data_IF_517178733596
#
_entry.id   IF_517178733596
#
_cell.length_a   1.000
_cell.length_b   1.000
_cell.length_c   1.000
_cell.angle_alpha   90.00
_cell.angle_beta   90.00
_cell.angle_gamma   90.00
#
_symmetry.space_group_name_H-M   'P 1'
#
loop_
_entity.id
_entity.type
_entity.pdbx_description
1 polymer ?
#
# COMPACT_ATOMS: atom_id res chain seq x y z
N UNK A 1 -0.35 -5.43 10.59
CA UNK A 1 -1.13 -6.55 9.83
C UNK A 1 -0.04 -6.75 8.86
N UNK A 2 -0.95 -8.12 7.95
CA UNK A 2 -0.92 -8.90 7.11
C UNK A 2 -0.82 -8.72 5.86
N UNK A 3 -0.59 -8.71 5.10
CA UNK A 3 -0.20 -8.67 3.40
C UNK A 3 -1.44 -9.73 2.85
N UNK A 4 -2.21 -9.14 2.24
CA UNK A 4 -2.80 -9.97 1.51
C UNK A 4 -2.55 -11.23 0.37
N UNK A 5 -1.35 -11.04 -0.04
CA UNK A 5 -0.48 -11.98 -0.28
C UNK A 5 -0.24 -13.19 0.29
N UNK A 6 0.22 -12.94 1.17
CA UNK A 6 0.92 -13.30 2.45
C UNK A 6 -0.60 -14.58 3.02
N UNK A 7 -1.62 -13.82 3.35
CA UNK A 7 -2.86 -14.04 3.57
C UNK A 7 -3.02 -15.16 3.17
N UNK A 8 -2.92 -14.91 1.44
CA UNK A 8 -3.59 -16.17 0.25
C UNK A 8 -2.64 -17.06 0.79
N UNK A 9 -1.13 -17.24 0.73
CA UNK A 9 -0.54 -17.69 1.24
C UNK A 9 -0.53 -18.95 2.19
N UNK A 10 -0.88 -18.28 3.10
CA UNK A 10 -1.51 -19.22 4.61
C UNK A 10 -3.16 -19.55 4.15
N UNK A 11 -4.15 -19.65 3.32
CA UNK A 11 -5.04 -19.91 3.04
C UNK A 11 -4.46 -21.47 2.01
N UNK A 12 -4.01 -21.18 0.73
CA UNK A 12 -3.64 -22.12 -0.07
C UNK A 12 -3.28 -23.61 1.14
N UNK A 13 -2.00 -23.12 1.93
CA UNK A 13 -1.52 -23.92 2.86
C UNK A 13 -2.87 -25.09 3.55
N UNK A 14 -3.73 -24.26 4.00
CA UNK A 14 -5.14 -25.30 4.42
C UNK A 14 -5.73 -25.61 3.60
N UNK A 15 -6.07 -25.07 2.60
CA UNK A 15 -6.47 -26.36 1.01
C UNK A 15 -6.08 -27.04 0.92
N UNK A 16 -4.40 -27.14 0.66
CA UNK A 16 -3.55 -28.59 0.05
C UNK A 16 -3.40 -29.58 1.56
N UNK A 17 -3.40 -29.22 2.91
CA UNK A 17 -4.10 -29.95 3.64
C UNK A 17 -5.28 -30.96 4.09
N UNK A 18 -6.02 -30.35 3.32
CA UNK A 18 -7.83 -30.72 3.35
C UNK A 18 -7.65 -31.33 1.78
N UNK A 19 -7.23 -31.23 1.09
CA UNK A 19 -7.56 -32.58 -0.70
C UNK A 19 -7.71 -31.56 -1.37
N UNK A 20 -8.09 -29.65 -1.11
CA UNK A 20 -8.35 -28.90 -2.25
C UNK A 20 -7.42 -28.60 -3.27
N UNK A 21 -6.44 -29.25 -3.69
CA UNK A 21 -5.09 -28.73 -4.34
C UNK A 21 -5.46 -27.66 -5.44
N UNK A 22 -6.58 -28.06 -6.29
CA UNK A 22 -7.24 -27.37 -7.27
C UNK A 22 -7.49 -25.31 -6.67
N UNK A 23 -7.92 -25.62 -5.83
CA UNK A 23 -8.20 -24.08 -5.43
C UNK A 23 -7.28 -23.46 -4.30
N UNK A 24 -6.44 -24.57 -3.76
CA UNK A 24 -4.67 -24.07 -3.23
C UNK A 24 -4.12 -23.12 -4.63
N UNK A 25 -3.97 -23.92 -5.59
CA UNK A 25 -3.38 -23.11 -6.86
C UNK A 25 -3.63 -22.21 -7.36
N UNK A 26 -4.88 -21.86 -7.33
CA UNK A 26 -5.48 -20.70 -7.87
C UNK A 26 -5.55 -19.56 -6.94
N UNK A 27 -5.69 -19.19 -5.28
CA UNK A 27 -4.96 -18.39 -4.81
C UNK A 27 -3.49 -18.00 -4.82
N UNK A 28 -2.81 -19.64 -4.78
CA UNK A 28 -1.24 -18.74 -5.27
C UNK A 28 -0.90 -18.43 -6.29
N UNK A 29 -1.56 -19.06 -7.60
CA UNK A 29 -1.66 -17.60 -8.65
C UNK A 29 -1.90 -16.00 -8.50
N UNK A 30 -3.23 -16.06 -7.91
CA UNK A 30 -3.74 -14.69 -7.26
C UNK A 30 -2.57 -13.71 -6.51
N UNK A 31 -1.75 -14.39 -5.56
CA UNK A 31 -0.96 -14.09 -4.40
C UNK A 31 -0.06 -13.62 -5.30
N UNK A 32 0.82 -14.72 -6.14
CA UNK A 32 1.94 -14.12 -6.87
C UNK A 32 1.66 -12.90 -8.53
N UNK A 33 0.34 -13.04 -8.52
CA UNK A 33 -0.01 -12.16 -9.60
C UNK A 33 -0.19 -10.50 -8.92
N UNK A 34 -0.87 -10.98 -7.39
CA UNK A 34 -0.52 -9.51 -6.86
C UNK A 34 0.84 -9.15 -6.31
N UNK A 35 2.02 -9.76 -6.12
CA UNK A 35 3.55 -9.42 -5.73
C UNK A 35 4.06 -9.13 -6.75
N UNK A 36 3.74 -9.77 -8.15
CA UNK A 36 4.53 -8.81 -9.30
C UNK A 36 4.41 -8.05 -9.59
N UNK A 37 2.75 -7.22 -9.68
CA UNK A 37 2.05 -6.48 -9.62
C UNK A 37 2.25 -4.61 -8.74
N UNK A 38 2.62 -5.65 -7.44
CA UNK A 38 3.02 -4.55 -6.70
C UNK A 38 4.40 -4.38 -7.12
N UNK A 39 5.30 -5.44 -6.88
CA UNK A 39 7.01 -5.02 -7.12
C UNK A 39 6.88 -4.12 -8.19
N UNK A 40 6.21 -4.68 -9.66
CA UNK A 40 6.28 -3.40 -10.81
C UNK A 40 5.52 -2.15 -10.34
N UNK A 41 4.68 -2.33 -9.77
CA UNK A 41 4.26 -0.77 -9.36
C UNK A 41 5.23 0.37 -8.56
N UNK A 42 5.72 -0.24 -7.05
CA UNK A 42 7.21 -0.13 -6.90
C UNK A 42 8.28 0.54 -7.39
N UNK A 43 8.76 -0.56 -8.21
CA UNK A 43 9.82 -0.08 -9.26
C UNK A 43 9.78 1.04 -10.46
N UNK A 44 8.75 1.31 -10.45
CA UNK A 44 8.03 2.38 -11.96
C UNK A 44 9.20 3.55 -11.57
N UNK A 45 9.40 4.21 -12.20
CA UNK A 45 10.53 5.85 -12.78
C UNK A 45 9.66 6.94 -12.44
N UNK A 46 9.10 7.60 -11.60
CA UNK A 46 8.49 8.71 -11.92
C UNK A 46 9.33 9.88 -12.14
N UNK A 47 8.89 10.98 -13.15
CA UNK A 47 9.37 12.25 -12.87
C UNK A 47 9.04 13.34 -11.62
N UNK A 48 9.84 14.14 -11.55
CA UNK A 48 10.03 14.52 -10.28
C UNK A 48 8.36 15.14 -9.72
N UNK A 49 7.84 15.83 -11.19
CA UNK A 49 5.98 16.12 -11.05
C UNK A 49 5.56 15.27 -10.73
N UNK A 50 5.47 14.03 -11.14
CA UNK A 50 4.68 12.55 -11.12
C UNK A 50 4.96 12.51 -9.16
N UNK A 51 5.78 12.02 -8.69
CA UNK A 51 6.88 12.20 -7.65
C UNK A 51 5.97 12.85 -6.28
N UNK A 52 5.33 14.47 -7.03
CA UNK A 52 4.94 15.16 -5.93
C UNK A 52 3.36 15.27 -5.69
N UNK A 53 2.82 14.60 -7.48
CA UNK A 53 1.41 13.74 -7.26
C UNK A 53 0.96 12.52 -5.99
N UNK A 54 2.00 11.84 -6.18
CA UNK A 54 2.53 10.45 -5.58
C UNK A 54 2.47 10.54 -3.82
N UNK A 55 3.53 11.52 -3.91
CA UNK A 55 3.92 11.54 -2.29
C UNK A 55 3.07 12.58 -1.25
N UNK A 56 2.59 13.60 -2.36
CA UNK A 56 2.08 14.88 -1.88
C UNK A 56 2.95 15.66 -0.86
N UNK A 57 4.41 15.37 -1.13
CA UNK A 57 5.29 16.42 -0.77
C UNK A 57 5.32 17.38 -2.06
N UNK A 58 6.14 18.19 -1.49
CA UNK A 58 6.27 19.22 -2.65
C UNK A 58 7.79 19.16 -2.97
N UNK A 59 8.07 19.83 -4.35
CA UNK A 59 8.96 19.47 -5.19
C UNK A 59 10.34 19.91 -4.40
N UNK A 60 10.30 21.18 -3.80
CA UNK A 60 11.42 21.43 -2.79
C UNK A 60 12.04 20.27 -1.96
N UNK A 61 10.97 19.98 -1.60
CA UNK A 61 11.09 18.48 -0.45
C UNK A 61 11.69 17.74 -1.06
N UNK A 62 11.33 16.89 -1.51
CA UNK A 62 11.66 16.08 -2.45
C UNK A 62 13.10 16.28 -3.18
N UNK A 63 13.49 16.90 -3.99
CA UNK A 63 14.88 17.71 -4.13
C UNK A 63 15.86 17.83 -2.85
N UNK A 64 15.20 18.35 -2.21
CA UNK A 64 16.14 18.15 -0.67
C UNK A 64 17.11 16.70 -0.09
N UNK A 65 15.98 15.74 -0.36
CA UNK A 65 15.91 14.12 0.28
C UNK A 65 16.67 13.88 -0.75
N UNK A 66 17.21 14.08 -1.94
CA UNK A 66 17.75 13.88 -2.72
C UNK A 66 19.28 14.02 -2.41
N UNK A 67 19.22 15.59 -2.47
CA UNK A 67 20.91 16.43 -1.91
C UNK A 67 21.35 15.48 -0.54
N UNK A 68 20.26 14.98 0.34
CA UNK A 68 20.68 14.29 1.20
C UNK A 68 21.22 13.26 1.66
N UNK A 69 20.89 12.64 0.19
CA UNK A 69 21.14 11.11 -0.16
C UNK A 69 20.20 10.08 0.31
N UNK A 70 18.54 10.47 0.71
CA UNK A 70 17.68 9.67 1.40
C UNK A 70 16.62 9.54 0.46
N UNK A 71 17.13 9.58 -1.15
CA UNK A 71 15.92 9.39 -2.10
C UNK A 71 17.36 9.60 -3.09
N UNK A 72 17.20 8.02 -3.93
CA UNK A 72 17.95 8.07 -5.14
C UNK A 72 17.24 8.49 -6.48
N UNK A 73 18.06 9.73 -7.00
CA UNK A 73 17.90 10.00 -9.02
C UNK A 73 18.32 8.84 -9.64
N UNK A 74 17.38 8.24 -9.89
CA UNK A 74 17.49 7.27 -10.82
C UNK A 74 17.19 7.68 -12.46
N UNK A 75 17.22 8.81 -12.56
CA UNK A 75 17.15 9.80 -13.76
C UNK A 75 18.33 9.87 -14.75
N UNK A 76 17.78 10.40 -16.00
CA UNK A 76 18.84 10.65 -17.60
C UNK A 76 18.68 11.44 -17.51
N UNK A 77 19.78 12.13 -18.16
CA UNK A 77 20.21 13.26 -18.91
C UNK A 77 19.62 14.48 -17.88
N UNK A 78 20.02 14.58 -16.54
CA UNK A 78 19.87 15.91 -15.93
C UNK A 78 18.47 15.60 -15.13
N UNK A 79 17.63 15.53 -15.96
CA UNK A 79 16.07 15.27 -15.04
C UNK A 79 15.72 14.21 -13.82
N UNK A 80 16.16 15.16 -13.06
CA UNK A 80 15.51 13.88 -11.63
C UNK A 80 14.53 13.15 -11.91
N UNK A 81 14.75 12.10 -11.76
CA UNK A 81 13.90 10.97 -11.61
C UNK A 81 13.48 9.98 -10.25
N UNK A 82 12.20 9.47 -9.51
CA UNK A 82 12.46 8.95 -8.87
C UNK A 82 11.68 7.48 -8.53
N UNK A 83 11.88 6.27 -8.09
CA UNK A 83 11.28 5.03 -8.30
C UNK A 83 9.95 5.46 -6.81
N UNK A 84 8.88 5.15 -7.24
CA UNK A 84 7.91 4.85 -6.38
C UNK A 84 8.03 4.46 -5.05
N UNK A 85 8.55 3.17 -5.04
CA UNK A 85 8.80 2.55 -3.79
C UNK A 85 9.38 3.70 -3.10
N UNK A 86 10.55 4.48 -3.52
CA UNK A 86 11.59 5.41 -2.87
C UNK A 86 10.81 6.29 -2.31
N UNK A 87 9.42 6.94 -2.59
CA UNK A 87 8.46 7.89 -2.11
C UNK A 87 8.46 7.91 -0.78
N UNK A 88 8.66 9.06 0.12
CA UNK A 88 7.74 9.02 1.30
C UNK A 88 6.41 8.46 1.72
N UNK A 89 5.93 7.93 2.03
CA UNK A 89 4.35 7.66 1.92
C UNK A 89 3.95 8.45 3.66
N UNK A 90 3.09 9.40 3.05
CA UNK A 90 2.60 10.13 4.52
C UNK A 90 1.24 9.38 5.18
N UNK A 91 2.21 8.71 6.38
CA UNK A 91 0.54 8.01 7.07
C UNK A 91 -0.32 9.00 7.50
N UNK A 92 -1.29 8.49 6.98
CA UNK A 92 -2.67 9.28 7.19
C UNK A 92 -2.68 8.87 8.04
N UNK A 93 -2.77 9.70 9.60
CA UNK A 93 -3.67 9.29 10.84
C UNK A 93 -4.73 9.40 10.72
N UNK A 94 -5.26 7.72 10.58
CA UNK A 94 -6.31 6.92 10.62
C UNK A 94 -6.88 8.18 11.91
N UNK A 95 -7.90 8.95 11.30
CA UNK A 95 -9.17 9.61 12.40
C UNK A 95 -9.78 8.85 12.91
N UNK A 96 -9.11 8.25 14.23
CA UNK A 96 -10.66 7.36 15.21
C UNK A 96 -11.50 8.44 15.18
N UNK A 97 -12.96 7.93 15.00
CA UNK A 97 -13.61 9.33 14.53
C UNK A 97 -14.15 9.28 17.16
N UNK A 98 -13.62 10.31 17.40
CA UNK A 98 -14.07 10.66 18.59
C UNK A 98 -15.30 9.73 19.12
N UNK A 99 -15.02 8.97 20.18
CA UNK A 99 -16.18 8.76 21.14
C UNK A 99 -17.76 9.67 20.82
N UNK A 100 -17.29 11.07 21.09
CA UNK A 100 -18.25 11.73 21.63
C UNK A 100 -19.45 11.89 20.61
N UNK A 101 -19.62 11.09 19.32
CA UNK A 101 -20.37 10.82 18.16
C UNK A 101 -21.28 9.86 18.36
N UNK A 102 -21.58 8.99 19.45
CA UNK A 102 -22.02 7.67 19.54
C UNK A 102 -23.35 7.97 20.66
N UNK A 103 -23.72 8.65 21.14
CA UNK A 103 -24.76 9.19 21.60
C UNK A 103 -26.38 9.90 21.24
N UNK A 104 -26.20 9.79 19.62
CA UNK A 104 -27.79 10.34 19.14
C UNK A 104 -28.44 9.24 18.38
N UNK A 105 -28.05 7.77 18.64
CA UNK A 105 -28.65 6.47 17.57
C UNK A 105 -29.31 5.52 18.18
N UNK A 106 -30.13 5.21 18.78
CA UNK A 106 -31.48 4.55 19.05
C UNK A 106 -31.23 3.58 20.99
N UNK A 107 -32.40 4.20 21.60
CA UNK A 107 -32.98 3.52 22.33
C UNK A 107 -34.24 4.00 22.14
N UNK A 108 -34.75 2.80 21.35
CA UNK A 108 -36.46 2.20 21.29
C UNK A 108 -36.05 0.80 21.46
N UNK A 109 -36.85 0.40 22.56
CA UNK A 109 -36.94 -0.90 23.16
C UNK A 109 -38.75 -0.87 23.56
N UNK A 110 -39.60 -1.16 23.25
CA UNK A 110 -40.67 -1.21 23.99
C UNK A 110 -40.88 -2.29 25.32
N UNK A 111 -40.94 -2.12 26.25
CA UNK A 111 -41.75 -3.37 27.44
C UNK A 111 -42.87 -2.51 27.91
N UNK A 112 -43.81 -2.98 28.11
CA UNK A 112 -44.94 -4.19 28.22
C UNK A 112 -46.26 -4.37 27.60
#
# INVERSE_FOLDING_TARGET
MIGLPTLWRQRAELLRENGAGGHAKAIERCADELETRDATHEEEVLSLAEAVVVSVYSEKHLRRLVEQGELEDVGTDGKLALRRGDLPRKVKSRRVPSLAAKRLLGHHVVET
#
